data_IF_615628965508
#
_entry.id   IF_615628965508
#
_cell.length_a   1.000
_cell.length_b   1.000
_cell.length_c   1.000
_cell.angle_alpha   90.00
_cell.angle_beta   90.00
_cell.angle_gamma   90.00
#
_symmetry.space_group_name_H-M   'P 1'
#
loop_
_entity.id
_entity.type
_entity.pdbx_description
1 polymer ?
#
# COMPACT_ATOMS: atom_id res chain seq x y z
N UNK A 1 17.92 -13.11 -8.81
CA UNK A 1 17.53 -13.71 -7.16
C UNK A 1 16.97 -12.68 -6.66
N UNK A 2 15.68 -12.97 -5.90
CA UNK A 2 15.27 -12.31 -4.84
C UNK A 2 16.36 -11.64 -4.02
N UNK A 3 16.75 -11.07 -3.30
CA UNK A 3 17.78 -9.91 -2.69
C UNK A 3 17.44 -10.45 -0.90
N UNK A 4 16.08 -11.20 -0.53
CA UNK A 4 15.69 -11.10 0.32
C UNK A 4 15.30 -12.82 0.67
N UNK A 5 16.38 -13.58 -0.04
CA UNK A 5 16.45 -15.53 0.12
C UNK A 5 14.62 -16.03 -0.06
N UNK A 6 14.03 -15.51 -0.91
CA UNK A 6 12.80 -16.11 -1.51
C UNK A 6 11.36 -16.07 0.01
N UNK A 7 10.41 -16.65 -0.03
CA UNK A 7 9.22 -16.77 0.77
C UNK A 7 10.17 -18.62 1.84
N UNK A 8 9.80 -18.22 2.98
CA UNK A 8 9.45 -17.08 3.80
C UNK A 8 9.51 -16.19 4.21
N UNK A 9 11.18 -15.82 4.13
CA UNK A 9 12.04 -15.01 4.74
C UNK A 9 11.83 -13.75 4.17
N UNK A 10 11.19 -13.33 3.07
CA UNK A 10 10.70 -12.01 2.71
C UNK A 10 9.50 -11.68 3.27
N UNK A 11 8.47 -12.46 3.72
CA UNK A 11 7.53 -11.70 4.64
C UNK A 11 7.44 -12.14 6.08
N UNK A 12 8.53 -12.85 6.75
CA UNK A 12 8.84 -12.71 7.63
C UNK A 12 10.02 -11.24 7.72
N UNK A 13 10.57 -10.55 6.94
CA UNK A 13 11.31 -9.52 6.99
C UNK A 13 10.59 -8.67 7.00
N UNK A 14 9.71 -8.44 6.28
CA UNK A 14 8.72 -7.24 5.82
C UNK A 14 7.58 -6.92 7.50
N UNK A 15 7.35 -7.77 8.09
CA UNK A 15 6.57 -8.08 9.30
C UNK A 15 7.72 -7.31 10.38
N UNK A 16 9.15 -8.02 10.25
CA UNK A 16 9.94 -7.12 11.65
C UNK A 16 10.09 -5.99 10.73
N UNK A 17 10.35 -5.15 10.02
CA UNK A 17 10.53 -4.00 9.28
C UNK A 17 9.14 -3.18 9.87
N UNK A 18 7.95 -4.06 9.07
CA UNK A 18 7.03 -2.99 9.05
C UNK A 18 6.31 -2.83 10.83
N UNK A 19 6.14 -3.73 11.73
CA UNK A 19 5.89 -3.77 13.12
C UNK A 19 6.87 -3.31 14.00
N UNK A 20 8.13 -3.72 14.25
CA UNK A 20 9.31 -3.79 14.37
C UNK A 20 9.86 -1.99 14.84
N UNK A 21 10.03 -1.29 13.15
CA UNK A 21 10.34 0.08 13.61
C UNK A 21 9.28 0.68 13.94
N UNK A 22 8.23 1.01 13.80
CA UNK A 22 7.23 1.64 14.35
C UNK A 22 7.04 1.84 16.08
N UNK A 23 7.66 0.03 16.17
CA UNK A 23 7.15 -0.72 17.67
C UNK A 23 8.83 -0.07 18.49
N UNK A 24 9.92 0.25 18.38
CA UNK A 24 10.98 0.88 18.43
C UNK A 24 11.04 2.02 18.93
N UNK A 25 10.16 2.60 17.55
CA UNK A 25 9.67 4.63 17.70
C UNK A 25 9.45 5.07 18.85
N UNK A 26 8.20 3.92 19.10
CA UNK A 26 6.92 3.73 20.36
C UNK A 26 7.97 3.64 21.48
N UNK A 27 8.38 2.53 21.74
CA UNK A 27 9.46 2.53 22.66
C UNK A 27 10.37 3.36 23.34
N UNK A 28 11.33 4.27 21.85
CA UNK A 28 12.00 4.88 22.55
C UNK A 28 11.45 6.59 22.60
N UNK A 29 10.46 6.91 22.53
CA UNK A 29 9.87 7.98 22.20
C UNK A 29 8.23 7.91 23.43
N UNK A 30 7.71 6.75 23.99
CA UNK A 30 7.35 6.97 24.94
C UNK A 30 7.03 7.54 26.06
N UNK A 31 8.35 8.21 26.78
CA UNK A 31 8.56 9.00 27.73
C UNK A 31 8.54 10.52 27.17
N UNK A 32 8.13 10.74 26.33
CA UNK A 32 8.28 12.14 25.29
C UNK A 32 6.78 12.48 24.81
N UNK A 33 5.83 13.66 25.58
CA UNK A 33 4.37 14.24 25.35
C UNK A 33 4.55 14.06 23.63
N UNK A 34 3.44 13.56 23.00
CA UNK A 34 2.90 13.89 22.12
C UNK A 34 2.57 15.07 21.03
N UNK A 35 3.76 16.01 20.56
CA UNK A 35 4.21 17.03 19.97
C UNK A 35 2.89 17.43 19.08
N UNK A 36 2.71 16.56 18.44
CA UNK A 36 1.01 16.65 17.57
C UNK A 36 -0.11 15.76 17.79
N UNK A 37 -1.29 16.59 17.74
CA UNK A 37 -2.67 15.96 17.66
C UNK A 37 -3.04 16.16 16.69
N UNK A 38 -3.87 14.96 15.87
CA UNK A 38 -4.22 15.61 14.48
C UNK A 38 -5.78 15.83 14.81
N UNK A 39 -5.96 17.31 14.66
CA UNK A 39 -7.35 17.80 14.83
C UNK A 39 -8.40 16.77 14.47
N UNK A 40 -9.97 17.19 15.04
CA UNK A 40 -10.87 16.05 14.71
C UNK A 40 -11.33 15.85 13.19
N UNK A 41 -11.71 15.00 12.78
CA UNK A 41 -11.57 14.53 11.19
C UNK A 41 -12.67 15.66 10.90
N UNK A 42 -13.53 15.97 9.81
CA UNK A 42 -14.87 16.44 9.77
C UNK A 42 -16.02 15.80 9.52
N UNK A 43 -16.52 15.34 10.29
CA UNK A 43 -17.96 14.52 10.63
C UNK A 43 -18.66 14.57 9.37
N UNK A 44 -18.93 15.03 8.40
CA UNK A 44 -19.47 15.17 7.24
C UNK A 44 -19.77 13.49 6.33
N UNK A 45 -20.81 13.90 5.62
CA UNK A 45 -20.58 12.63 4.75
C UNK A 45 -20.00 12.80 3.48
N UNK A 46 -19.92 14.12 3.12
CA UNK A 46 -18.73 14.41 1.87
C UNK A 46 -17.19 13.90 2.46
N UNK A 47 -16.89 14.00 3.93
CA UNK A 47 -15.33 13.96 3.93
C UNK A 47 -15.54 11.92 4.03
N UNK A 48 -16.45 11.32 4.45
CA UNK A 48 -16.96 9.64 4.38
C UNK A 48 -16.71 9.09 3.30
N UNK A 49 -17.00 9.95 2.89
CA UNK A 49 -17.61 8.69 1.21
C UNK A 49 -17.24 9.80 0.00
N UNK A 50 -16.44 11.28 0.23
CA UNK A 50 -15.98 11.38 -0.83
C UNK A 50 -14.89 10.79 -2.07
N UNK A 51 -13.82 9.94 -0.76
CA UNK A 51 -12.86 8.98 -1.92
C UNK A 51 -13.39 8.08 -2.82
N UNK A 52 -14.69 7.80 -2.65
CA UNK A 52 -15.74 6.67 -3.67
C UNK A 52 -15.64 7.39 -4.94
N UNK A 53 -15.85 8.66 -5.22
CA UNK A 53 -15.28 8.43 -6.49
C UNK A 53 -13.94 8.53 -7.01
N UNK A 54 -13.15 8.83 -6.37
CA UNK A 54 -11.75 8.37 -7.35
C UNK A 54 -11.39 7.35 -6.99
N UNK A 55 -12.43 6.81 -6.09
CA UNK A 55 -11.98 4.86 -5.80
C UNK A 55 -12.33 4.19 -7.12
N UNK A 56 -13.52 4.84 -7.49
CA UNK A 56 -14.41 3.77 -8.98
C UNK A 56 -14.03 4.53 -9.91
N UNK A 57 -13.42 5.44 -10.02
CA UNK A 57 -12.41 5.89 -11.17
C UNK A 57 -11.45 5.03 -11.58
N UNK A 58 -10.27 5.07 -10.33
CA UNK A 58 -9.37 4.68 -10.64
C UNK A 58 -9.36 2.56 -10.77
N UNK A 59 -10.46 1.95 -10.00
CA UNK A 59 -11.10 0.62 -10.36
C UNK A 59 -12.01 0.24 -11.64
N UNK A 60 -11.94 1.55 -12.20
CA UNK A 60 -13.11 1.49 -13.95
C UNK A 60 -11.79 1.64 -14.85
N UNK A 61 -10.82 2.35 -14.78
CA UNK A 61 -9.78 2.62 -15.72
C UNK A 61 -8.90 1.28 -15.89
N UNK A 62 -8.71 0.97 -14.12
CA UNK A 62 -7.83 -0.27 -13.91
C UNK A 62 -8.45 -1.98 -14.55
N UNK A 63 -9.36 -1.57 -14.73
CA UNK A 63 -10.63 -3.14 -14.98
C UNK A 63 -11.00 -3.49 -15.99
N UNK A 64 -11.78 -2.16 -16.37
CA UNK A 64 -13.14 -2.17 -17.12
C UNK A 64 -12.17 -1.39 -18.66
N UNK A 65 -11.07 -1.40 -18.91
CA UNK A 65 -11.06 -0.65 -20.43
C UNK A 65 -10.24 -1.36 -21.12
N UNK A 66 -9.90 -1.25 -22.43
CA UNK A 66 -8.70 -1.66 -23.11
C UNK A 66 -7.17 -2.13 -22.53
N UNK A 67 -6.84 -1.53 -22.06
CA UNK A 67 -5.91 -1.15 -21.06
C UNK A 67 -5.59 -1.96 -19.48
N UNK A 68 -6.84 -2.65 -19.48
CA UNK A 68 -6.84 -2.82 -18.15
C UNK A 68 -5.56 -4.23 -17.59
N UNK A 69 -5.19 -4.56 -16.53
CA UNK A 69 -4.48 -5.09 -16.40
C UNK A 69 -4.66 -6.94 -16.78
N UNK A 70 -3.75 -7.59 -17.49
CA UNK A 70 -4.37 -9.01 -17.52
C UNK A 70 -4.57 -9.37 -16.79
N UNK A 71 -5.53 -10.67 -16.31
CA UNK A 71 -5.98 -11.85 -15.96
C UNK A 71 -4.55 -13.02 -15.19
N UNK A 72 -4.58 -13.14 -13.96
CA UNK A 72 -3.84 -14.38 -14.15
C UNK A 72 -4.24 -15.64 -14.10
N UNK A 73 -3.98 -16.54 -14.48
CA UNK A 73 -4.43 -17.99 -14.41
C UNK A 73 -4.42 -18.81 -13.13
N UNK A 74 -3.44 -17.85 -12.07
CA UNK A 74 -2.95 -18.92 -11.06
C UNK A 74 -4.47 -19.15 -9.82
N UNK A 75 -5.28 -18.03 -10.09
CA UNK A 75 -6.55 -18.50 -9.53
C UNK A 75 -7.27 -20.12 -9.89
N UNK A 76 -7.09 -20.45 -10.93
CA UNK A 76 -7.79 -22.17 -11.91
C UNK A 76 -6.56 -23.21 -11.19
N UNK A 77 -5.61 -22.69 -10.68
CA UNK A 77 -4.18 -23.88 -10.15
C UNK A 77 -4.63 -24.45 -9.11
N UNK A 78 -5.23 -23.56 -8.37
CA UNK A 78 -5.30 -23.79 -6.60
C UNK A 78 -6.67 -24.55 -6.22
N UNK A 79 -6.77 -24.65 -5.28
CA UNK A 79 -8.04 -25.25 -4.53
C UNK A 79 -8.58 -23.87 -3.97
N UNK A 80 -10.40 -23.84 -4.24
CA UNK A 80 -11.07 -22.90 -3.84
C UNK A 80 -10.81 -22.46 -2.26
N UNK A 81 -10.03 -22.85 -1.53
CA UNK A 81 -9.77 -23.10 0.34
C UNK A 81 -8.68 -22.47 0.15
N UNK A 82 -7.26 -23.09 -0.35
CA UNK A 82 -6.17 -22.03 -0.79
C UNK A 82 -6.30 -20.65 -1.43
N UNK A 83 -7.56 -20.58 -2.54
CA UNK A 83 -7.38 -19.37 -3.25
C UNK A 83 -8.12 -18.71 -1.51
N UNK A 84 -8.91 -18.80 -1.36
CA UNK A 84 -9.69 -17.43 0.00
C UNK A 84 -8.46 -17.39 1.08
N UNK A 85 -7.86 -18.37 1.79
CA UNK A 85 -6.87 -18.23 2.29
C UNK A 85 -5.52 -17.17 2.09
N UNK A 86 -5.00 -17.98 0.51
CA UNK A 86 -3.93 -16.76 -0.29
C UNK A 86 -4.36 -15.11 -0.45
N UNK A 87 -6.00 -15.04 -1.05
CA UNK A 87 -6.36 -13.46 -0.79
C UNK A 87 -6.12 -12.71 0.40
N UNK A 88 -6.84 -13.53 1.56
CA UNK A 88 -6.69 -13.14 2.87
C UNK A 88 -5.55 -12.60 3.33
N UNK A 89 -4.63 -13.37 3.40
CA UNK A 89 -3.50 -13.41 3.47
C UNK A 89 -2.75 -12.33 3.35
N UNK A 90 -2.88 -12.07 1.68
CA UNK A 90 -2.23 -11.26 0.76
C UNK A 90 -2.95 -9.97 0.99
N UNK A 91 -4.13 -9.78 1.65
CA UNK A 91 -4.52 -8.70 1.61
C UNK A 91 -4.40 -7.88 2.93
N UNK A 92 -3.93 -9.03 4.26
CA UNK A 92 -3.92 -8.44 5.62
C UNK A 92 -2.30 -7.75 5.46
N UNK A 93 -1.79 -8.80 4.89
CA UNK A 93 -0.25 -8.46 4.95
C UNK A 93 0.35 -7.16 4.05
N UNK A 94 0.02 -7.12 2.74
CA UNK A 94 0.11 -6.34 1.73
C UNK A 94 -0.71 -4.97 1.26
N UNK A 95 -1.86 -4.91 1.61
CA UNK A 95 -2.89 -4.26 1.80
C UNK A 95 -3.09 -3.28 3.21
N UNK A 96 -3.89 -4.01 4.20
CA UNK A 96 -3.62 -3.94 5.83
C UNK A 96 -2.59 -3.03 5.85
N UNK A 97 -1.30 -3.82 6.28
CA UNK A 97 -0.35 -3.40 7.23
C UNK A 97 0.53 -2.48 6.61
N UNK A 98 0.81 -2.82 5.41
CA UNK A 98 1.29 -1.38 4.60
C UNK A 98 0.49 -0.53 4.68
N UNK A 99 -0.35 -0.21 4.45
CA UNK A 99 -1.35 0.81 4.45
C UNK A 99 -1.01 1.74 5.96
N UNK A 100 -1.30 0.60 6.98
CA UNK A 100 -1.25 1.22 8.37
C UNK A 100 0.21 1.84 8.68
N UNK A 101 1.25 0.90 8.22
CA UNK A 101 2.74 1.68 8.23
C UNK A 101 3.30 3.03 7.27
N UNK A 102 2.62 2.82 5.83
CA UNK A 102 3.75 3.64 5.22
C UNK A 102 2.36 4.82 5.13
N UNK A 103 1.33 4.91 5.22
CA UNK A 103 0.30 6.22 5.06
C UNK A 103 -0.21 6.66 6.83
N UNK A 104 -0.92 5.39 7.75
CA UNK A 104 -1.15 5.92 8.81
C UNK A 104 0.26 6.43 9.80
N UNK A 105 0.96 5.69 9.91
CA UNK A 105 1.56 5.79 10.51
C UNK A 105 3.24 6.39 10.58
N UNK A 106 3.65 6.33 8.89
CA UNK A 106 5.09 7.04 8.64
C UNK A 106 4.62 8.49 7.64
N UNK A 107 4.03 8.23 7.02
CA UNK A 107 3.31 9.34 5.99
C UNK A 107 2.88 10.73 7.03
N UNK A 108 1.88 10.24 8.13
CA UNK A 108 1.51 11.27 8.87
C UNK A 108 2.46 11.65 9.93
N UNK A 109 3.25 11.04 10.07
CA UNK A 109 4.55 11.57 10.68
C UNK A 109 5.39 13.19 10.31
N UNK A 110 5.66 12.42 8.85
CA UNK A 110 6.29 12.73 8.17
C UNK A 110 5.46 14.45 7.46
N UNK A 111 4.24 14.43 7.49
CA UNK A 111 3.42 15.64 6.67
C UNK A 111 3.65 16.42 8.47
N UNK A 112 3.95 16.61 9.22
CA UNK A 112 4.21 17.28 10.86
C UNK A 112 5.74 17.34 10.64
N UNK A 113 6.49 17.03 9.89
CA UNK A 113 7.34 17.35 10.06
C UNK A 113 8.09 18.14 8.97
N UNK A 114 7.56 17.57 7.51
CA UNK A 114 8.07 18.15 5.91
C UNK A 114 6.99 18.83 5.81
N UNK A 115 5.66 19.10 5.99
CA UNK A 115 4.50 19.25 5.49
C UNK A 115 4.06 18.11 4.10
N UNK A 116 2.50 19.03 3.78
CA UNK A 116 1.55 17.23 3.07
C UNK A 116 2.32 16.89 2.23
N UNK A 117 2.87 17.59 0.73
CA UNK A 117 3.27 17.22 -0.49
C UNK A 117 4.91 16.50 -0.42
N UNK A 118 5.52 16.98 0.48
CA UNK A 118 6.95 16.22 0.47
C UNK A 118 6.53 14.69 1.24
N UNK A 119 5.83 14.50 2.59
CA UNK A 119 5.63 13.84 3.06
C UNK A 119 4.82 12.36 2.07
N UNK A 120 4.08 12.93 1.54
CA UNK A 120 3.31 11.94 0.35
C UNK A 120 4.46 11.54 -0.95
N UNK A 121 5.26 12.32 -1.33
CA UNK A 121 6.30 11.45 -2.36
C UNK A 121 7.15 10.71 -1.79
N UNK A 122 7.54 11.27 -0.45
CA UNK A 122 8.82 10.54 0.14
C UNK A 122 7.82 8.99 0.47
N UNK A 123 7.19 9.42 1.39
CA UNK A 123 6.16 7.86 1.75
C UNK A 123 5.91 6.87 0.21
N UNK A 124 5.24 7.53 -0.19
CA UNK A 124 5.60 6.78 -1.85
C UNK A 124 6.33 6.03 -2.78
N UNK A 125 7.77 6.93 -2.79
CA UNK A 125 9.17 6.37 -2.99
C UNK A 125 9.44 5.72 -2.05
N UNK A 126 9.44 5.60 -0.81
CA UNK A 126 10.14 4.55 0.10
C UNK A 126 9.14 2.98 -0.05
N UNK A 127 7.71 3.55 -0.14
CA UNK A 127 6.70 2.34 -0.57
C UNK A 127 7.41 1.39 -1.72
N UNK A 128 7.43 2.68 -2.94
CA UNK A 128 7.82 2.04 -3.95
C UNK A 128 9.26 1.09 -4.23
N UNK A 129 10.52 1.74 -3.84
CA UNK A 129 11.91 1.15 -3.67
C UNK A 129 11.53 0.00 -2.99
N UNK A 130 10.93 -0.49 -2.02
CA UNK A 130 10.87 -2.11 -1.26
C UNK A 130 10.39 -2.65 -2.26
N UNK A 131 9.70 -2.44 -3.68
CA UNK A 131 9.18 -3.41 -4.88
C UNK A 131 10.04 -3.59 -5.46
N UNK A 132 11.34 -2.83 -5.53
CA UNK A 132 12.80 -3.16 -6.51
C UNK A 132 13.21 -4.92 -6.21
N UNK A 133 13.21 -5.25 -4.87
CA UNK A 133 14.08 -5.89 -4.24
C UNK A 133 13.00 -7.69 -4.70
N UNK A 134 11.94 -7.40 -4.93
CA UNK A 134 11.27 -8.82 -5.21
C UNK A 134 10.87 -8.64 -6.36
N UNK A 135 10.53 -7.71 -7.29
CA UNK A 135 10.04 -7.56 -8.23
C UNK A 135 11.12 -7.19 -9.66
N UNK A 136 12.46 -6.99 -8.78
CA UNK A 136 13.22 -6.54 -10.09
C UNK A 136 13.36 -7.57 -11.04
N UNK A 137 13.68 -7.55 -12.28
CA UNK A 137 14.08 -8.47 -13.04
C UNK A 137 16.12 -8.53 -13.31
N UNK A 138 16.66 -7.79 -12.33
CA UNK A 138 17.77 -7.54 -12.45
C UNK A 138 18.46 -7.05 -13.28
N UNK A 139 17.84 -5.75 -13.91
CA UNK A 139 18.36 -4.54 -14.53
C UNK A 139 17.64 -3.22 -13.78
N UNK A 140 19.02 -3.34 -13.01
CA UNK A 140 18.50 -1.68 -11.81
C UNK A 140 17.72 -0.51 -12.47
N UNK A 141 18.34 -0.06 -13.33
CA UNK A 141 17.46 1.05 -14.24
C UNK A 141 16.49 0.67 -14.64
N UNK A 142 16.32 -0.66 -15.56
CA UNK A 142 14.50 -0.88 -15.73
C UNK A 142 13.57 -1.27 -14.34
N UNK A 143 13.99 -1.57 -13.79
CA UNK A 143 13.21 -2.36 -12.17
C UNK A 143 12.81 -1.18 -11.30
N UNK A 144 13.99 -0.38 -11.13
CA UNK A 144 13.49 1.25 -10.82
C UNK A 144 12.51 2.27 -11.44
N UNK A 145 12.38 2.12 -12.59
CA UNK A 145 11.46 2.84 -13.89
C UNK A 145 10.74 2.41 -13.48
N UNK A 146 10.25 0.72 -13.36
CA UNK A 146 9.20 -0.23 -13.69
C UNK A 146 8.47 0.34 -12.08
N UNK A 147 9.17 0.16 -10.82
CA UNK A 147 8.41 0.41 -10.00
C UNK A 147 8.13 1.67 -9.26
N UNK A 148 9.02 3.03 -10.04
CA UNK A 148 8.76 4.59 -9.68
C UNK A 148 7.15 4.69 -10.71
N UNK A 149 7.13 4.02 -11.33
CA UNK A 149 5.98 4.65 -12.40
C UNK A 149 4.70 3.65 -11.97
N UNK A 150 5.00 2.38 -11.52
CA UNK A 150 3.63 1.57 -11.20
C UNK A 150 3.80 1.90 -9.82
N UNK A 151 4.54 1.65 -8.58
CA UNK A 151 4.36 1.82 -7.10
C UNK A 151 4.44 2.91 -7.08
N UNK A 152 5.08 3.96 -7.63
CA UNK A 152 5.23 5.98 -6.91
C UNK A 152 3.81 5.87 -7.22
N UNK A 153 3.41 6.36 -8.67
CA UNK A 153 2.05 6.78 -9.36
C UNK A 153 0.85 5.99 -8.13
N UNK A 154 0.57 4.38 -7.71
CA UNK A 154 -0.12 4.22 -6.81
C UNK A 154 -0.15 4.34 -5.55
N UNK A 155 1.38 4.95 -4.87
CA UNK A 155 1.52 5.33 -3.57
C UNK A 155 1.21 7.03 -3.26
N UNK A 156 1.52 7.68 -4.62
CA UNK A 156 0.91 9.24 -4.93
C UNK A 156 -0.77 9.46 -4.54
N UNK A 157 -1.08 8.02 -5.10
CA UNK A 157 -2.59 8.30 -5.49
C UNK A 157 -3.07 8.33 -4.02
N UNK A 158 -2.90 6.78 -3.54
CA UNK A 158 -3.15 6.28 -1.63
C UNK A 158 -2.72 7.51 -1.22
N UNK A 159 -1.74 8.18 -1.30
CA UNK A 159 -0.77 9.05 -0.50
C UNK A 159 -1.62 10.15 0.31
N UNK A 160 -2.50 10.80 -1.30
CA UNK A 160 -3.18 11.95 -1.52
C UNK A 160 -4.96 11.65 -1.17
N UNK A 161 -4.89 10.46 -1.27
CA UNK A 161 -6.42 10.24 -0.60
C UNK A 161 -6.34 10.03 0.94
N UNK A 162 -5.37 9.50 1.73
CA UNK A 162 -5.23 9.31 3.27
C UNK A 162 -4.93 11.05 3.71
N UNK A 163 -3.42 11.63 3.00
CA UNK A 163 -4.07 13.17 3.68
C UNK A 163 -4.99 13.91 3.42
N UNK A 164 -5.88 13.88 2.85
CA UNK A 164 -7.15 14.54 2.03
C UNK A 164 -8.39 13.85 2.99
N UNK A 165 -8.31 12.91 3.14
CA UNK A 165 -9.61 11.92 3.90
C UNK A 165 -9.45 11.09 5.01
N UNK A 166 -8.15 10.56 5.19
CA UNK A 166 -7.81 10.33 6.20
C UNK A 166 -8.75 8.70 6.97
N UNK A 167 -8.56 7.99 5.97
CA UNK A 167 -9.86 7.04 5.84
C UNK A 167 -8.87 5.97 5.65
N UNK A 168 -8.85 5.05 6.30
CA UNK A 168 -8.41 3.60 5.83
C UNK A 168 -8.83 2.93 4.60
N UNK A 169 -10.84 2.67 4.55
CA UNK A 169 -11.20 2.27 3.80
C UNK A 169 -11.00 2.13 2.29
N UNK A 170 -10.58 3.37 1.65
CA UNK A 170 -10.26 3.60 0.26
C UNK A 170 -8.94 3.24 0.03
N UNK A 171 -7.71 3.28 0.63
CA UNK A 171 -6.64 2.70 0.91
C UNK A 171 -6.92 1.20 0.69
N UNK A 172 -7.09 0.67 1.39
CA UNK A 172 -7.69 -0.85 1.23
C UNK A 172 -7.98 -1.36 0.53
N UNK A 173 -9.47 -0.79 -0.01
CA UNK A 173 -10.13 -1.15 -1.70
C UNK A 173 -9.46 -0.95 -2.43
N UNK A 174 -8.38 -0.04 -3.09
CA UNK A 174 -8.15 0.17 -3.74
C UNK A 174 -6.40 -0.59 -3.87
N UNK A 175 -5.87 -0.44 -2.95
CA UNK A 175 -4.40 -1.72 -2.68
C UNK A 175 -5.06 -3.12 -2.38
N UNK A 176 -6.22 -3.48 -2.11
CA UNK A 176 -6.62 -4.83 -1.90
C UNK A 176 -7.14 -5.15 -3.27
N UNK A 177 -7.62 -4.29 -4.44
CA UNK A 177 -8.02 -4.64 -5.08
C UNK A 177 -6.66 -4.65 -6.87
N UNK A 178 -5.68 -4.10 -6.11
CA UNK A 178 -4.71 -4.03 -6.88
C UNK A 178 -3.44 -5.58 -6.77
N UNK A 179 -4.13 -5.94 -5.70
CA UNK A 179 -3.51 -7.81 -5.18
C UNK A 179 -4.46 -8.65 -5.92
N UNK A 180 -5.29 -8.59 -5.68
CA UNK A 180 -6.85 -9.65 -5.74
C UNK A 180 -7.45 -9.42 -6.91
N UNK A 181 -7.74 -8.34 -7.82
CA UNK A 181 -8.50 -8.66 -9.02
C UNK A 181 -7.54 -9.26 -10.35
N UNK A 182 -6.30 -9.12 -10.44
CA UNK A 182 -6.05 -10.15 -11.56
C UNK A 182 -5.85 -11.58 -11.64
N UNK A 183 -6.15 -11.81 -10.43
CA UNK A 183 -6.47 -13.36 -9.76
C UNK A 183 -8.18 -13.74 -10.01
N UNK A 184 -8.79 -12.68 -9.57
CA UNK A 184 -10.56 -12.81 -9.62
C UNK A 184 -10.69 -12.71 -11.21
N UNK A 185 -10.56 -11.88 -11.85
CA UNK A 185 -10.80 -11.69 -13.56
C UNK A 185 -10.37 -13.46 -14.05
N UNK A 186 -9.34 -13.77 -13.50
CA UNK A 186 -8.84 -14.48 -14.51
C UNK A 186 -9.51 -16.42 -13.57
N UNK A 187 -10.33 -15.92 -13.24
CA UNK A 187 -11.40 -17.58 -12.40
C UNK A 187 -12.41 -17.66 -13.76
#
# INVERSE_FOLDING_TARGET
MPLLGGEPAYTVWKLALLLGVPLVVFLAARRRPPRWRAGPAPADAAHRWGPALPVAVRLVLSYATPLSVPASDWGRTVTPVELVVTLLVAFAVNALLEEAFYRRWLQTRWESLLGRWPAIVLASLVWAAWHVAIQGSGRPAVDLASVLVNHGALGLFLGYLWSRYRRMWPLLVVHGAVNAMPVLLGL
#
